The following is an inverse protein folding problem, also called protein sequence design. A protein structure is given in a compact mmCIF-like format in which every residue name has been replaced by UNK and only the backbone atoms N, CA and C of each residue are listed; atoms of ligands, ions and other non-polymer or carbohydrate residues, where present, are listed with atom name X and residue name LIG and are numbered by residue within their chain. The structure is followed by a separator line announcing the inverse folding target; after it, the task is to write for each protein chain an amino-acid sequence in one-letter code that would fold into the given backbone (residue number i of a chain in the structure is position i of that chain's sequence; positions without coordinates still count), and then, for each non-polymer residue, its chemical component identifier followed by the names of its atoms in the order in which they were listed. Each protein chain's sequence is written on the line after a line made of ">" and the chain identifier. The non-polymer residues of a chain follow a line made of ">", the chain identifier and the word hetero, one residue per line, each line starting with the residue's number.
data_IF_103863112848
#
_entry.id   IF_103863112848
#
_cell.length_a   1.000
_cell.length_b   1.000
_cell.length_c   1.000
_cell.angle_alpha   90.00
_cell.angle_beta   90.00
_cell.angle_gamma   90.00
#
_symmetry.space_group_name_H-M   'P 1'
#
loop_
_entity.id
_entity.type
_entity.pdbx_description
1 polymer ?
#
# COMPACT_ATOMS: atom_id res chain seq x y z
N UNK A 1 -5.15 -9.81 6.73
CA UNK A 1 -6.51 -8.90 5.87
C UNK A 1 -6.29 -9.02 4.26
N UNK A 2 -7.52 -9.58 4.01
CA UNK A 2 -7.88 -9.84 2.23
C UNK A 2 -7.70 -8.02 1.86
N UNK A 3 -7.06 -8.00 0.82
CA UNK A 3 -7.66 -7.09 -0.24
C UNK A 3 -9.21 -6.89 -0.98
N UNK A 4 -9.27 -5.63 -0.82
CA UNK A 4 -10.68 -5.80 -1.70
C UNK A 4 -10.83 -5.04 -2.97
N UNK A 5 -11.41 -5.72 -3.31
CA UNK A 5 -11.18 -5.00 -5.13
C UNK A 5 -9.76 -5.48 -5.44
N UNK A 6 -9.00 -6.63 -5.24
CA UNK A 6 -7.74 -7.23 -5.96
C UNK A 6 -7.90 -6.97 -7.34
N UNK A 7 -9.06 -7.91 -8.16
CA UNK A 7 -9.28 -8.06 -9.49
C UNK A 7 -8.91 -6.24 -10.01
N UNK A 8 -10.03 -5.69 -9.41
CA UNK A 8 -9.68 -4.32 -9.84
C UNK A 8 -8.60 -4.07 -9.90
N UNK A 9 -7.65 -3.71 -8.62
CA UNK A 9 -6.27 -3.47 -9.04
C UNK A 9 -4.98 -4.06 -9.92
N UNK A 10 -5.78 -5.55 -10.11
CA UNK A 10 -4.42 -6.15 -10.36
C UNK A 10 -4.44 -6.04 -12.25
N UNK A 11 -6.33 -5.69 -12.89
CA UNK A 11 -6.63 -4.87 -13.98
C UNK A 11 -6.33 -3.88 -14.57
N UNK A 12 -5.92 -3.18 -13.60
CA UNK A 12 -5.66 -1.70 -13.93
C UNK A 12 -4.06 -1.78 -14.06
N UNK A 13 -3.26 -2.00 -12.38
CA UNK A 13 -2.03 -2.64 -13.12
C UNK A 13 -1.50 -3.35 -14.62
N UNK A 14 -2.28 -4.17 -15.12
CA UNK A 14 -2.30 -4.83 -16.31
C UNK A 14 -2.53 -3.57 -17.56
N UNK A 15 -3.69 -2.63 -17.09
CA UNK A 15 -3.51 -1.76 -18.40
C UNK A 15 -2.54 -1.37 -18.30
N UNK A 16 -1.74 -0.39 -17.53
CA UNK A 16 -0.59 0.24 -17.33
C UNK A 16 0.63 -0.23 -17.91
N UNK A 17 0.59 -1.96 -17.91
CA UNK A 17 1.84 -2.42 -18.55
C UNK A 17 2.61 -2.78 -16.93
N UNK A 18 2.07 -2.53 -16.04
CA UNK A 18 3.32 -3.52 -14.83
C UNK A 18 2.95 -4.58 -14.22
N UNK A 19 4.28 -5.04 -13.41
CA UNK A 19 4.34 -6.27 -13.49
C UNK A 19 3.61 -6.05 -11.35
N UNK A 20 3.31 -7.74 -10.84
CA UNK A 20 2.94 -7.55 -9.57
C UNK A 20 3.68 -6.83 -8.83
N UNK A 21 5.15 -7.58 -8.85
CA UNK A 21 5.90 -6.23 -7.62
C UNK A 21 5.73 -5.26 -7.73
N UNK A 22 5.52 -4.37 -9.02
CA UNK A 22 5.15 -3.04 -9.23
C UNK A 22 4.01 -2.68 -8.79
N UNK A 23 2.72 -3.66 -8.62
CA UNK A 23 1.57 -3.22 -7.77
C UNK A 23 1.59 -3.09 -6.45
N UNK A 24 2.12 -4.35 -6.33
CA UNK A 24 2.21 -4.57 -4.43
C UNK A 24 3.47 -3.06 -4.38
N UNK A 25 4.18 -2.88 -4.64
CA UNK A 25 5.11 -1.40 -3.99
C UNK A 25 4.21 -0.07 -4.35
N UNK A 26 3.67 0.22 -5.25
CA UNK A 26 2.47 1.06 -5.64
C UNK A 26 1.66 0.73 -4.62
N UNK A 27 0.86 -0.25 -4.13
CA UNK A 27 -0.28 0.04 -3.43
C UNK A 27 0.35 -0.01 -1.59
N UNK A 28 1.25 -0.38 -1.66
CA UNK A 28 2.49 -0.52 -0.02
C UNK A 28 2.72 0.85 -0.09
N UNK A 29 3.21 1.88 -1.24
CA UNK A 29 3.13 3.59 -0.93
C UNK A 29 2.37 3.93 -0.54
N UNK A 30 0.73 4.37 -1.04
CA UNK A 30 -0.38 4.31 -1.37
C UNK A 30 -1.03 4.61 0.15
N UNK A 31 -0.87 3.31 0.43
CA UNK A 31 -1.42 2.95 2.03
C UNK A 31 -0.31 4.01 2.88
N UNK A 32 0.86 3.77 2.95
CA UNK A 32 1.36 4.51 3.50
C UNK A 32 1.44 6.20 3.51
N UNK A 33 1.20 6.55 2.49
CA UNK A 33 0.81 8.13 2.37
C UNK A 33 -0.65 8.18 2.82
N UNK A 34 -1.54 7.33 3.04
CA UNK A 34 -3.19 7.57 3.83
C UNK A 34 -2.27 7.97 5.00
N UNK A 35 -1.50 7.15 6.26
CA UNK A 35 -1.09 7.26 7.44
C UNK A 35 -0.17 8.46 7.67
N UNK A 36 0.79 8.82 6.49
CA UNK A 36 1.30 10.30 6.60
C UNK A 36 0.86 11.62 6.54
N UNK A 37 -0.57 11.60 5.91
CA UNK A 37 -1.50 12.52 6.26
C UNK A 37 -1.96 12.77 7.51
N UNK A 38 -2.16 11.60 8.63
CA UNK A 38 -2.17 11.59 9.88
C UNK A 38 -1.17 11.77 10.66
N UNK A 39 0.43 11.91 10.07
CA UNK A 39 1.20 12.34 10.76
C UNK A 39 1.74 10.79 11.53
N UNK A 40 1.29 9.67 10.94
CA UNK A 40 1.56 8.47 11.61
C UNK A 40 2.75 7.34 10.98
N UNK A 41 3.76 7.16 10.79
CA UNK A 41 4.78 6.26 10.25
C UNK A 41 4.22 4.84 10.42
N UNK A 42 3.95 4.36 9.52
CA UNK A 42 3.32 2.94 9.31
C UNK A 42 4.64 1.98 7.95
N UNK A 43 4.28 0.73 8.45
CA UNK A 43 4.78 -0.11 6.89
C UNK A 43 3.61 -1.06 6.51
N UNK A 44 3.09 -1.27 5.07
CA UNK A 44 2.47 -1.77 4.65
C UNK A 44 3.12 -3.35 3.88
N UNK A 45 2.98 -4.46 4.08
CA UNK A 45 3.74 -5.50 2.90
C UNK A 45 2.08 -5.82 2.31
N UNK A 46 2.15 -6.24 0.81
CA UNK A 46 1.13 -6.67 0.44
C UNK A 46 1.76 -7.67 -0.65
N UNK A 47 1.04 -8.76 -0.38
CA UNK A 47 0.87 -9.34 -1.08
C UNK A 47 0.07 -10.34 -1.90
N UNK A 48 0.42 -10.49 -3.84
CA UNK A 48 -1.15 -10.01 -4.30
C UNK A 48 -1.35 -11.85 -5.01
N UNK A 49 -0.07 -12.38 -4.39
CA UNK A 49 -0.51 -13.33 -4.60
C UNK A 49 -1.24 -14.56 -4.04
N UNK A 50 -1.44 -14.21 -2.56
CA UNK A 50 -2.55 -14.79 -1.48
C UNK A 50 -3.59 -13.56 -1.05
N UNK A 51 -3.68 -12.60 -2.13
CA UNK A 51 -4.74 -11.23 -2.32
C UNK A 51 -4.41 -11.16 -0.48
N UNK A 52 -3.45 -10.63 -0.23
CA UNK A 52 -3.46 -10.38 1.67
C UNK A 52 -2.23 -9.06 1.83
N UNK A 53 -2.85 -8.59 2.98
CA UNK A 53 -2.19 -7.29 3.39
C UNK A 53 -1.93 -7.16 4.65
N UNK A 54 -1.15 -6.87 5.27
CA UNK A 54 -0.47 -6.39 6.36
C UNK A 54 -0.22 -5.06 6.61
N UNK A 55 -0.43 -4.33 7.18
CA UNK A 55 -0.15 -2.99 8.26
C UNK A 55 0.09 -2.78 9.22
N UNK A 56 1.51 -2.50 9.45
CA UNK A 56 1.78 -2.01 11.00
C UNK A 56 2.34 -0.27 11.28
N UNK A 57 1.41 0.34 12.41
CA UNK A 57 1.84 1.34 12.46
C UNK A 57 3.17 1.06 13.84
N UNK A 58 3.85 2.67 13.79
CA UNK A 58 5.21 2.89 15.21
C UNK A 58 4.57 3.38 16.01
N UNK A 59 4.06 2.73 17.58
CA UNK A 59 3.95 3.60 18.73
C UNK A 59 4.98 3.76 19.65
N UNK A 60 5.49 5.21 19.42
CA UNK A 60 6.34 5.43 20.44
C UNK A 60 7.82 6.62 19.58
N UNK A 61 8.69 6.87 20.23
CA UNK A 61 9.62 7.48 19.93
C UNK A 61 10.92 7.19 19.42
N UNK A 62 11.58 7.02 17.76
CA UNK A 62 13.17 6.58 18.23
C UNK A 62 13.53 5.41 18.16
N UNK A 63 14.44 4.99 18.88
CA UNK A 63 14.75 3.60 19.42
C UNK A 63 13.90 2.67 20.23
N UNK A 64 13.13 3.73 20.59
CA UNK A 64 11.99 2.80 22.04
C UNK A 64 10.92 2.91 21.43
N UNK A 65 10.78 3.12 19.52
CA UNK A 65 9.57 2.67 18.98
C UNK A 65 8.98 1.33 18.99
N UNK A 66 7.76 0.88 18.65
CA UNK A 66 7.33 -0.49 18.78
C UNK A 66 6.25 -0.42 17.52
N UNK A 67 6.67 -1.60 16.98
CA UNK A 67 5.58 -1.76 15.59
C UNK A 67 4.30 -2.58 15.94
N UNK A 68 2.96 -2.22 15.79
CA UNK A 68 1.98 -2.70 16.40
C UNK A 68 1.09 -2.98 14.84
N UNK A 69 0.35 -4.31 14.76
CA UNK A 69 -0.41 -4.65 14.04
C UNK A 69 -1.71 -3.39 13.88
N UNK A 70 -2.44 -3.18 13.04
CA UNK A 70 -3.71 -2.41 12.26
C UNK A 70 -4.56 -3.48 11.77
N UNK A 71 -5.22 -3.55 12.70
CA UNK A 71 -6.63 -4.48 12.53
C UNK A 71 -7.66 -4.04 11.09
N UNK A 72 -7.72 -2.90 10.92
CA UNK A 72 -8.50 -2.65 9.87
C UNK A 72 -7.69 -1.05 9.23
N UNK A 73 -7.09 -1.46 8.71
CA UNK A 73 -5.69 -0.44 7.80
C UNK A 73 -6.53 0.62 7.10
N UNK A 74 -6.43 1.82 6.38
CA UNK A 74 -6.67 2.61 6.38
C UNK A 74 -6.28 1.68 4.49
N UNK A 75 -7.40 2.11 3.63
CA UNK A 75 -6.86 1.22 2.18
C UNK A 75 -6.85 2.72 1.32
N UNK A 76 -6.31 2.95 0.17
CA UNK A 76 -6.31 3.86 -1.19
C UNK A 76 -7.71 3.59 -1.48
N UNK A 77 -8.16 5.07 -2.20
CA UNK A 77 -9.02 4.69 -2.93
C UNK A 77 -8.39 4.25 -4.76
N UNK A 78 -9.40 3.71 -5.40
CA UNK A 78 -8.54 3.23 -6.70
C UNK A 78 -8.14 4.84 -7.36
N UNK A 79 -8.31 5.83 -7.33
CA UNK A 79 -8.27 7.33 -7.53
C UNK A 79 -6.95 7.35 -7.15
N UNK A 80 -6.80 7.75 -5.68
CA UNK A 80 -5.66 7.32 -4.92
C UNK A 80 -4.31 6.46 -5.33
N UNK A 81 -4.74 5.44 -5.78
CA UNK A 81 -3.91 4.10 -6.44
C UNK A 81 -3.28 4.42 -7.29
N UNK A 82 -4.09 4.80 -8.21
CA UNK A 82 -3.75 5.56 -9.70
C UNK A 82 -2.78 6.67 -9.69
N UNK A 83 -2.70 7.61 -9.26
CA UNK A 83 -1.82 8.74 -8.99
C UNK A 83 -0.61 8.41 -8.04
N UNK A 84 -0.64 7.16 -7.45
CA UNK A 84 0.93 6.92 -6.68
C UNK A 84 1.34 6.38 -8.13
N UNK A 85 0.84 5.08 -8.68
CA UNK A 85 1.41 4.67 -10.02
C UNK A 85 2.38 5.83 -11.25
N UNK A 86 1.22 6.84 -11.22
CA UNK A 86 1.68 7.56 -12.30
C UNK A 86 2.46 8.69 -11.70
N UNK A 87 2.96 8.69 -10.01
CA UNK A 87 3.75 9.54 -9.59
C UNK A 87 4.94 8.34 -9.48
N UNK A 88 5.75 7.14 -9.56
CA UNK A 88 6.01 6.74 -9.22
C UNK A 88 7.19 6.38 -11.39
N UNK A 89 6.56 6.44 -12.05
CA UNK A 89 7.18 6.70 -12.81
C UNK A 89 8.05 5.35 -13.14
N UNK A 90 7.46 4.38 -13.53
CA UNK A 90 8.37 3.42 -13.65
C UNK A 90 9.02 3.08 -15.08
N UNK A 91 10.22 2.80 -15.38
CA UNK A 91 10.71 2.45 -16.97
C UNK A 91 10.95 3.69 -17.32
N UNK A 92 11.38 3.80 -18.18
CA UNK A 92 11.62 4.24 -19.12
C UNK A 92 11.99 4.10 -19.87
#
# INVERSE_FOLDING_TARGET
>A
MHIQDLDRILQIGQEYGWSEPQIEMALSNAIRLCYADKNMLCEADVNLKFGTISVRRRNGDGEHGVWIDIDRPLMPTTKEFIQVMELMQWGD
#
